data_IF_604454138650
#
_entry.id   IF_604454138650
#
_cell.length_a   1.000
_cell.length_b   1.000
_cell.length_c   1.000
_cell.angle_alpha   90.00
_cell.angle_beta   90.00
_cell.angle_gamma   90.00
#
_symmetry.space_group_name_H-M   'P 1'
#
loop_
_entity.id
_entity.type
_entity.pdbx_description
1 polymer ?
#
# COMPACT_ATOMS: atom_id res chain seq x y z
N UNK A 1 -7.44 6.31 -10.14
CA UNK A 1 -7.51 4.74 -11.57
C UNK A 1 -8.26 4.12 -11.88
N UNK A 2 -9.26 4.81 -11.46
CA UNK A 2 -10.30 4.23 -12.31
C UNK A 2 -10.73 4.99 -13.34
N UNK A 3 -11.57 4.42 -14.29
CA UNK A 3 -12.29 5.20 -15.58
C UNK A 3 -12.52 6.42 -15.56
N UNK A 4 -12.41 7.78 -16.36
CA UNK A 4 -12.47 9.07 -15.98
C UNK A 4 -11.61 9.74 -14.87
N UNK A 5 -10.84 9.30 -14.20
CA UNK A 5 -9.92 9.30 -13.25
C UNK A 5 -8.57 10.20 -14.26
N UNK A 6 -7.54 10.49 -13.75
CA UNK A 6 -6.77 12.13 -14.36
C UNK A 6 -5.42 11.12 -14.49
N UNK A 7 -5.17 10.12 -13.49
CA UNK A 7 -4.32 8.42 -13.81
C UNK A 7 -5.40 7.73 -14.18
N UNK A 8 -5.87 7.46 -14.77
CA UNK A 8 -6.54 5.85 -15.32
C UNK A 8 -5.90 4.82 -15.28
N UNK A 9 -5.45 3.82 -14.73
CA UNK A 9 -5.03 2.43 -14.42
C UNK A 9 -5.76 1.51 -15.60
N UNK A 10 -5.63 0.90 -16.64
CA UNK A 10 -6.64 0.02 -17.82
C UNK A 10 -6.21 -0.95 -16.89
N UNK A 11 -7.37 -1.51 -16.56
CA UNK A 11 -8.14 -2.82 -15.96
C UNK A 11 -7.71 -2.85 -14.48
N UNK A 12 -7.69 -1.93 -13.84
CA UNK A 12 -7.73 -1.52 -11.94
C UNK A 12 -8.42 -1.99 -11.70
N UNK A 13 -9.60 -1.98 -12.25
CA UNK A 13 -11.13 -1.74 -12.31
C UNK A 13 -11.42 -3.26 -11.63
N UNK A 14 -10.62 -4.28 -12.30
CA UNK A 14 -10.75 -6.37 -12.04
C UNK A 14 -9.61 -5.99 -10.76
N UNK A 15 -9.33 -5.53 -10.22
CA UNK A 15 -8.74 -5.64 -9.27
C UNK A 15 -9.30 -5.51 -7.81
N UNK A 16 -10.47 -4.68 -8.06
CA UNK A 16 -11.10 -3.83 -6.81
C UNK A 16 -12.20 -5.15 -5.74
N UNK A 17 -12.55 -6.31 -6.90
CA UNK A 17 -13.16 -7.38 -6.02
C UNK A 17 -11.76 -7.59 -4.89
N UNK A 18 -10.82 -8.44 -5.13
CA UNK A 18 -9.85 -8.41 -4.57
C UNK A 18 -9.57 -7.72 -3.51
N UNK A 19 -9.05 -6.84 -4.13
CA UNK A 19 -8.43 -5.19 -2.96
C UNK A 19 -9.43 -5.12 -1.53
N UNK A 20 -10.81 -5.38 -2.04
CA UNK A 20 -11.76 -5.63 -1.02
C UNK A 20 -12.11 -6.23 0.02
N UNK A 21 -11.58 -8.22 -0.43
CA UNK A 21 -11.71 -8.91 -0.15
C UNK A 21 -10.29 -8.75 1.32
N UNK A 22 -9.37 -8.25 0.60
CA UNK A 22 -8.21 -8.09 1.57
C UNK A 22 -8.44 -6.85 2.69
N UNK A 23 -9.39 -5.92 2.27
CA UNK A 23 -9.69 -4.39 3.23
C UNK A 23 -10.64 -4.85 4.23
N UNK A 24 -11.44 -6.24 3.83
CA UNK A 24 -12.96 -6.82 4.34
C UNK A 24 -11.60 -7.12 5.93
N UNK A 25 -10.76 -8.41 5.62
CA UNK A 25 -10.27 -9.18 6.40
C UNK A 25 -9.69 -7.65 7.90
N UNK A 26 -9.32 -6.49 7.34
CA UNK A 26 -8.67 -5.02 8.37
C UNK A 26 -10.10 -4.41 8.72
N UNK A 27 -11.21 -4.44 7.90
CA UNK A 27 -12.25 -4.67 8.89
C UNK A 27 -13.25 -5.04 9.82
N UNK A 28 -12.74 -6.53 9.80
CA UNK A 28 -12.67 -7.34 10.59
C UNK A 28 -11.61 -7.65 11.79
N UNK A 29 -10.74 -6.79 11.66
CA UNK A 29 -9.91 -6.83 12.64
C UNK A 29 -8.54 -7.89 12.59
N UNK A 30 -8.33 -8.41 11.59
CA UNK A 30 -8.01 -9.73 11.49
C UNK A 30 -6.18 -8.94 10.65
N UNK A 31 -6.10 -8.09 10.46
CA UNK A 31 -5.04 -7.70 9.33
C UNK A 31 -4.85 -5.84 9.77
N UNK A 32 -3.47 -5.29 10.14
CA UNK A 32 -3.20 -3.92 9.59
C UNK A 32 -3.35 -3.39 8.37
N UNK A 33 -3.86 -2.71 7.54
CA UNK A 33 -3.41 -2.05 5.87
C UNK A 33 -2.59 -0.71 6.50
N UNK A 34 -1.48 -0.78 5.64
CA UNK A 34 -0.86 0.36 6.01
C UNK A 34 -1.12 0.22 4.35
N UNK A 35 -1.25 1.92 3.89
CA UNK A 35 -1.44 2.62 2.45
C UNK A 35 -0.83 3.87 2.53
N UNK A 36 -0.36 3.76 0.87
CA UNK A 36 -0.07 5.55 0.76
C UNK A 36 -1.14 6.05 -0.12
N UNK A 37 -1.36 7.16 -0.01
CA UNK A 37 -1.97 7.96 -1.04
C UNK A 37 -0.94 9.41 -0.86
N UNK A 38 -1.33 9.56 -3.08
CA UNK A 38 -0.82 10.84 -3.06
C UNK A 38 -1.68 11.89 -2.79
N UNK A 39 -1.09 13.15 -1.92
CA UNK A 39 -1.81 14.02 -2.03
C UNK A 39 -1.21 15.51 -2.09
N UNK A 40 -1.60 15.96 -3.41
CA UNK A 40 -0.65 17.05 -4.12
C UNK A 40 -1.29 18.52 -3.55
N UNK A 41 -0.53 19.72 -4.13
CA UNK A 41 -0.61 20.66 -4.19
C UNK A 41 -1.34 21.48 -5.51
N UNK A 42 -1.98 22.19 -5.86
CA UNK A 42 -2.60 22.41 -7.28
C UNK A 42 -1.29 22.93 -8.04
N UNK A 43 -0.34 23.62 -7.76
CA UNK A 43 0.87 23.64 -8.07
C UNK A 43 2.28 22.50 -8.07
N UNK A 44 2.02 21.25 -7.48
CA UNK A 44 2.82 20.69 -6.76
C UNK A 44 4.00 20.43 -8.37
N UNK A 45 5.32 20.04 -8.08
CA UNK A 45 6.47 20.14 -9.19
C UNK A 45 6.44 18.63 -10.11
N UNK A 46 5.90 17.61 -9.39
CA UNK A 46 5.24 16.31 -10.00
C UNK A 46 4.54 16.49 -11.23
N UNK A 47 3.65 17.42 -11.64
CA UNK A 47 2.70 17.46 -12.25
C UNK A 47 3.72 18.34 -13.69
N UNK A 48 4.90 18.76 -13.76
CA UNK A 48 5.79 18.74 -15.00
C UNK A 48 5.69 17.59 -15.59
N UNK A 49 5.89 16.51 -14.90
CA UNK A 49 5.53 15.04 -15.65
C UNK A 49 4.69 14.30 -15.49
N UNK A 50 3.93 14.61 -14.61
CA UNK A 50 2.35 13.66 -14.82
C UNK A 50 1.05 14.67 -14.94
N UNK A 51 -0.21 14.34 -15.24
CA UNK A 51 -1.13 15.43 -15.68
C UNK A 51 -1.51 15.84 -13.99
N UNK A 52 -2.75 17.12 -13.56
CA UNK A 52 -2.73 17.49 -12.41
C UNK A 52 -3.51 15.82 -11.83
N UNK A 53 -3.30 15.62 -11.09
CA UNK A 53 -3.81 14.67 -9.95
C UNK A 53 -3.90 14.54 -8.48
N UNK A 54 -4.87 13.65 -7.81
CA UNK A 54 -4.50 13.51 -6.53
C UNK A 54 -4.65 14.86 -5.49
N UNK A 55 -5.14 15.87 -6.48
CA UNK A 55 -5.20 16.95 -5.56
C UNK A 55 -5.88 17.01 -4.56
N UNK A 56 -5.49 17.83 -3.09
CA UNK A 56 -5.81 17.51 -1.62
C UNK A 56 -7.33 18.24 -1.84
N UNK A 57 -8.27 17.96 -0.85
CA UNK A 57 -9.72 18.08 -1.07
C UNK A 57 -10.28 17.97 -2.47
N UNK A 58 -9.93 17.26 -3.31
CA UNK A 58 -10.55 16.65 -4.49
C UNK A 58 -11.27 15.30 -4.47
N UNK A 59 -12.65 15.00 -5.13
CA UNK A 59 -12.66 13.51 -5.31
C UNK A 59 -11.51 12.56 -6.08
N UNK A 60 -11.02 13.17 -6.31
CA UNK A 60 -9.53 12.41 -7.26
C UNK A 60 -8.64 12.00 -6.54
N UNK A 61 -8.62 12.72 -5.44
CA UNK A 61 -7.79 12.16 -4.10
C UNK A 61 -7.84 11.25 -3.29
N UNK A 62 -9.36 10.91 -3.55
CA UNK A 62 -10.12 9.91 -2.15
C UNK A 62 -9.66 8.20 -2.35
N UNK A 63 -10.02 7.67 -1.14
CA UNK A 63 -9.51 6.67 -1.22
C UNK A 63 -10.47 5.90 -1.82
N UNK A 64 -10.84 5.01 -2.91
CA UNK A 64 -12.06 4.59 -3.15
C UNK A 64 -13.02 3.58 -2.20
N UNK A 65 -14.31 3.93 -1.97
CA UNK A 65 -15.30 3.12 -1.13
C UNK A 65 -15.12 1.44 -0.56
N UNK A 66 -14.37 0.85 -1.56
CA UNK A 66 -14.08 -0.80 -1.52
C UNK A 66 -12.32 -1.08 -0.60
N UNK A 67 -11.54 0.21 -0.47
CA UNK A 67 -10.72 -0.16 -0.18
C UNK A 67 -9.92 0.82 1.40
N UNK A 68 -11.27 1.36 1.41
CA UNK A 68 -11.78 2.30 2.65
C UNK A 68 -12.23 1.47 4.24
N UNK A 69 -11.48 1.83 4.99
CA UNK A 69 -11.93 1.12 6.26
C UNK A 69 -12.49 2.52 7.23
N UNK A 70 -13.29 1.97 8.58
CA UNK A 70 -13.87 3.36 9.13
C UNK A 70 -12.50 4.00 10.52
N UNK A 71 -11.69 3.14 10.74
CA UNK A 71 -11.29 3.49 11.84
C UNK A 71 -9.53 4.05 11.24
N UNK A 72 -9.16 5.13 10.14
CA UNK A 72 -8.23 5.36 9.79
C UNK A 72 -7.01 6.23 10.34
N UNK A 73 -5.82 6.13 10.38
CA UNK A 73 -5.21 6.94 10.91
C UNK A 73 -4.24 7.96 9.50
N UNK A 74 -4.59 9.05 9.17
CA UNK A 74 -4.04 9.84 8.02
C UNK A 74 -2.24 10.24 8.60
N UNK A 75 -1.40 9.62 7.93
CA UNK A 75 -0.26 10.63 8.54
C UNK A 75 0.34 11.40 7.44
N UNK A 76 0.46 13.13 7.60
CA UNK A 76 0.54 13.99 6.38
C UNK A 76 2.23 13.56 6.47
N UNK A 77 2.77 14.20 5.07
CA UNK A 77 4.03 14.02 4.54
C UNK A 77 4.33 15.16 4.96
N UNK A 78 5.27 15.07 6.34
CA UNK A 78 5.86 16.29 6.91
C UNK A 78 6.60 15.97 8.50
N UNK A 79 8.10 16.57 8.56
CA UNK A 79 8.59 15.98 9.73
C UNK A 79 7.84 16.05 11.27
N UNK A 80 7.18 17.21 11.31
CA UNK A 80 6.41 17.37 12.38
C UNK A 80 5.24 16.97 12.85
N UNK A 81 4.77 15.85 11.78
CA UNK A 81 3.28 14.99 12.04
C UNK A 81 3.47 14.27 13.25
N UNK A 82 2.57 13.86 13.93
CA UNK A 82 2.53 12.94 15.08
C UNK A 82 2.28 11.36 15.08
N UNK A 83 2.98 10.62 14.68
CA UNK A 83 2.92 9.03 14.78
C UNK A 83 2.44 8.68 16.42
N UNK A 84 1.11 8.14 16.55
CA UNK A 84 0.94 8.04 17.76
C UNK A 84 1.64 6.54 17.95
N UNK A 85 1.59 6.22 19.59
CA UNK A 85 2.40 5.39 20.30
C UNK A 85 1.85 4.18 20.01
N UNK A 86 0.46 4.01 20.24
CA UNK A 86 -0.27 3.01 20.44
C UNK A 86 -1.03 3.26 18.76
N UNK A 87 -0.81 1.72 17.70
CA UNK A 87 -1.59 1.89 16.56
C UNK A 87 -2.66 0.96 16.38
N UNK A 88 -2.70 0.15 17.68
CA UNK A 88 -3.85 -0.99 17.93
C UNK A 88 -5.10 -0.85 17.59
N UNK A 89 -5.48 0.52 17.63
CA UNK A 89 -6.36 1.42 17.47
C UNK A 89 -7.82 1.52 16.20
N UNK A 90 -6.66 1.39 15.47
CA UNK A 90 -6.43 1.29 13.81
C UNK A 90 -7.24 0.44 12.90
N UNK A 91 -7.45 0.48 11.78
CA UNK A 91 -7.73 -0.68 10.80
C UNK A 91 -7.05 -0.28 9.62
N UNK A 92 -6.50 0.76 9.43
CA UNK A 92 -6.08 1.71 8.05
C UNK A 92 -4.92 2.61 8.47
N UNK A 93 -3.43 2.57 7.89
CA UNK A 93 -2.56 3.50 8.13
C UNK A 93 -2.39 4.03 6.98
N UNK A 94 -2.68 5.61 6.77
CA UNK A 94 -2.15 6.29 5.20
C UNK A 94 -1.17 7.01 5.42
N UNK A 95 -0.03 6.80 4.99
CA UNK A 95 1.09 7.34 4.33
C UNK A 95 1.03 8.85 3.40
N UNK A 96 0.11 9.92 3.59
CA UNK A 96 0.72 10.59 2.67
C UNK A 96 1.73 10.90 2.08
N UNK A 97 1.52 10.99 0.49
CA UNK A 97 3.22 11.27 -0.43
C UNK A 97 2.64 12.51 -1.31
N UNK A 98 3.95 12.70 -2.06
CA UNK A 98 3.95 13.97 -2.98
C UNK A 98 4.43 13.10 -4.22
N UNK A 99 5.38 12.16 -4.10
CA UNK A 99 6.41 11.02 -4.91
C UNK A 99 6.23 10.09 -5.36
N UNK A 100 6.19 9.32 -5.47
CA UNK A 100 6.14 7.86 -6.38
C UNK A 100 6.40 7.03 -4.96
N UNK A 101 7.41 7.75 -4.20
CA UNK A 101 7.86 6.79 -2.68
C UNK A 101 7.39 6.74 -1.44
N UNK A 102 6.53 6.15 -0.99
CA UNK A 102 5.94 6.15 0.42
C UNK A 102 7.03 6.19 1.33
N UNK A 103 8.92 5.91 0.93
CA UNK A 103 9.51 6.47 1.96
C UNK A 103 10.06 7.71 2.11
N UNK A 104 9.70 8.69 1.30
CA UNK A 104 9.54 10.32 1.30
C UNK A 104 8.85 10.83 2.63
N UNK A 105 7.87 9.94 2.41
CA UNK A 105 7.17 10.36 4.18
C UNK A 105 8.52 9.96 5.37
N UNK A 106 8.70 11.32 6.03
CA UNK A 106 9.71 10.85 7.24
C UNK A 106 9.23 10.30 8.39
N UNK A 107 7.97 9.90 8.43
CA UNK A 107 7.57 9.10 9.41
C UNK A 107 7.42 8.20 9.17
N UNK A 108 7.74 7.10 7.64
CA UNK A 108 7.41 5.90 7.30
C UNK A 108 7.95 4.88 8.73
N UNK A 109 9.55 5.34 8.72
CA UNK A 109 10.27 4.69 9.55
C UNK A 109 9.81 4.40 10.42
N UNK A 110 8.88 5.65 11.24
CA UNK A 110 8.42 5.06 12.70
C UNK A 110 7.37 4.65 12.46
N UNK A 111 6.45 4.50 11.90
CA UNK A 111 5.56 3.45 11.45
C UNK A 111 5.96 2.11 11.02
N UNK A 112 6.64 1.76 10.57
CA UNK A 112 7.63 0.78 10.73
C UNK A 112 7.88 -0.15 11.44
N UNK A 113 8.92 1.20 12.78
CA UNK A 113 9.05 0.41 14.14
C UNK A 113 8.04 0.33 14.89
N UNK A 114 6.89 0.83 14.98
CA UNK A 114 5.83 0.53 15.76
C UNK A 114 5.30 -0.61 15.33
N UNK A 115 5.23 -0.81 14.21
CA UNK A 115 4.52 -2.07 13.66
C UNK A 115 5.38 -3.37 14.24
N UNK A 116 6.97 -3.24 14.08
CA UNK A 116 7.77 -4.52 14.15
C UNK A 116 7.60 -4.88 15.83
N UNK A 117 6.95 -4.01 16.86
CA UNK A 117 6.86 -4.65 18.26
C UNK A 117 5.92 -5.46 18.62
N UNK A 118 4.39 -5.22 17.42
CA UNK A 118 3.40 -6.33 17.93
C UNK A 118 3.69 -7.37 16.56
N UNK A 119 4.49 -7.27 15.61
CA UNK A 119 4.37 -8.64 14.66
C UNK A 119 5.32 -9.22 15.16
N UNK A 120 4.70 -10.61 14.67
CA UNK A 120 6.14 -11.68 15.00
C UNK A 120 7.07 -11.76 13.64
N UNK A 121 8.48 -12.35 14.25
CA UNK A 121 9.52 -12.31 13.32
C UNK A 121 9.41 -12.93 11.95
N UNK A 122 8.68 -13.50 11.53
CA UNK A 122 7.92 -13.76 10.03
C UNK A 122 6.41 -13.51 9.55
N UNK A 123 6.51 -12.04 10.00
CA UNK A 123 5.49 -11.34 9.25
C UNK A 123 5.82 -10.73 7.94
N UNK A 124 4.85 -10.78 7.13
CA UNK A 124 5.07 -10.47 6.09
C UNK A 124 4.13 -9.51 5.51
N UNK A 125 4.43 -8.72 4.64
CA UNK A 125 3.68 -7.35 3.68
C UNK A 125 3.05 -7.96 2.90
N UNK A 126 1.39 -8.06 2.72
CA UNK A 126 1.31 -8.57 1.67
C UNK A 126 0.71 -7.28 0.69
N UNK A 127 1.10 -6.92 -0.41
CA UNK A 127 1.13 -5.63 -1.34
C UNK A 127 0.38 -5.71 -2.15
N UNK A 128 -0.70 -4.80 -2.21
CA UNK A 128 -1.41 -4.56 -3.45
C UNK A 128 -1.96 -3.17 -3.56
N UNK A 129 -2.78 -3.00 -4.61
CA UNK A 129 -2.96 -1.59 -5.39
C UNK A 129 -2.22 -1.11 -6.80
N UNK A 130 -2.39 -0.22 -6.98
CA UNK A 130 -1.22 0.18 -8.63
C UNK A 130 -0.85 1.50 -8.50
N UNK A 131 0.19 2.02 -9.53
CA UNK A 131 0.65 0.82 -10.47
C UNK A 131 1.89 -0.11 -10.16
N UNK A 132 1.47 -1.08 -10.47
CA UNK A 132 2.77 -2.26 -10.24
C UNK A 132 4.18 -1.78 -10.64
N UNK A 133 4.32 -1.01 -11.35
CA UNK A 133 5.69 -0.54 -12.06
C UNK A 133 6.15 0.80 -11.09
N UNK A 134 5.41 1.41 -9.99
CA UNK A 134 5.48 2.54 -9.61
C UNK A 134 5.31 2.88 -8.01
N UNK A 135 4.39 3.17 -7.47
CA UNK A 135 3.98 2.99 -5.84
C UNK A 135 4.14 1.30 -5.60
N UNK A 136 3.14 0.49 -6.44
CA UNK A 136 3.60 -0.99 -4.88
C UNK A 136 5.08 -1.20 -5.85
N UNK A 137 5.70 -1.05 -6.70
CA UNK A 137 7.62 -1.05 -7.40
C UNK A 137 8.04 -0.56 -6.08
N UNK A 138 8.22 0.68 -5.36
CA UNK A 138 8.95 1.63 -4.44
C UNK A 138 8.50 0.87 -3.20
N UNK A 139 7.09 1.02 -2.64
CA UNK A 139 7.13 0.36 -1.55
C UNK A 139 7.39 -1.66 -1.51
N UNK A 140 7.24 -1.98 -2.20
CA UNK A 140 7.60 -3.26 -1.95
C UNK A 140 9.67 -3.62 -2.00
N UNK A 141 10.38 -3.26 -2.97
CA UNK A 141 11.70 -3.15 -2.84
C UNK A 141 12.10 -2.24 -1.25
N UNK A 142 11.24 -0.94 -1.26
CA UNK A 142 11.70 -0.50 0.40
C UNK A 142 11.60 -0.90 1.26
N UNK A 143 10.80 -1.95 1.49
CA UNK A 143 10.40 -2.98 2.35
C UNK A 143 11.35 -4.51 2.59
N UNK A 144 11.62 -4.44 1.39
CA UNK A 144 12.74 -5.58 0.95
C UNK A 144 14.41 -5.31 2.08
N UNK A 145 14.13 -3.74 0.84
CA UNK A 145 15.50 -3.38 1.90
C UNK A 145 15.92 -3.17 3.27
N UNK A 146 14.53 -3.14 3.62
CA UNK A 146 14.37 -2.88 5.16
C UNK A 146 14.42 -4.25 5.96
N UNK A 147 14.40 -5.47 4.93
CA UNK A 147 14.84 -6.69 5.85
C UNK A 147 13.27 -7.24 5.79
N UNK A 148 12.36 -6.29 5.45
CA UNK A 148 11.16 -7.16 6.27
C UNK A 148 10.60 -8.38 4.50
N UNK A 149 9.98 -9.13 4.70
CA UNK A 149 8.96 -10.40 4.01
C UNK A 149 8.10 -9.65 3.05
N UNK A 150 8.11 -9.48 1.91
CA UNK A 150 6.99 -9.03 1.21
C UNK A 150 6.79 -10.42 0.22
N UNK A 151 5.02 -10.01 0.18
CA UNK A 151 4.78 -10.99 -1.22
C UNK A 151 3.60 -9.66 -1.93
N UNK A 152 3.40 -9.96 -3.12
CA UNK A 152 2.68 -9.31 -4.37
C UNK A 152 1.64 -10.02 -4.22
N UNK A 153 0.67 -9.43 -4.22
CA UNK A 153 -0.69 -10.14 -4.42
C UNK A 153 -0.99 -10.18 -5.52
N UNK A 154 -1.00 -10.85 -6.45
CA UNK A 154 -1.34 -10.78 -8.13
C UNK A 154 -2.10 -10.49 -8.53
N UNK A 155 -3.03 -11.28 -7.97
CA UNK A 155 -4.61 -10.58 -8.56
C UNK A 155 -5.38 -9.45 -7.79
N UNK A 156 -4.48 -8.74 -7.54
CA UNK A 156 -4.77 -7.36 -6.29
C UNK A 156 -4.04 -6.34 -7.44
N UNK A 157 -3.21 -6.30 -7.77
CA UNK A 157 -2.18 -4.99 -8.56
C UNK A 157 -2.12 -4.88 -10.18
N UNK A 158 -2.31 -4.22 -10.82
CA UNK A 158 -2.10 -3.99 -11.91
C UNK A 158 -1.54 -2.76 -12.30
N UNK A 159 -1.01 -2.73 -13.57
CA UNK A 159 -0.27 -2.38 -14.48
C UNK A 159 -0.47 -0.73 -14.90
N UNK A 160 0.36 -0.23 -15.46
CA UNK A 160 0.21 1.14 -17.20
C UNK A 160 0.58 -0.07 -18.14
N UNK A 161 1.75 -0.28 -17.75
CA UNK A 161 1.87 -0.69 -19.19
C UNK A 161 2.36 -2.56 -19.15
N UNK A 162 1.81 -3.50 -19.38
CA UNK A 162 2.24 -5.02 -19.41
C UNK A 162 3.41 -5.25 -19.32
N UNK A 163 4.57 -4.93 -20.13
CA UNK A 163 5.89 -5.17 -20.34
C UNK A 163 6.59 -4.55 -18.77
N UNK A 164 6.43 -3.43 -18.44
CA UNK A 164 6.86 -2.65 -17.44
C UNK A 164 6.41 -3.52 -15.92
N UNK A 165 5.33 -3.70 -15.92
CA UNK A 165 4.85 -4.27 -14.84
C UNK A 165 5.29 -6.13 -14.75
N UNK A 166 5.46 -6.83 -16.11
CA UNK A 166 6.39 -7.57 -15.65
C UNK A 166 7.73 -7.58 -15.67
N UNK A 167 8.29 -6.85 -16.30
CA UNK A 167 9.94 -6.65 -15.69
C UNK A 167 9.60 -5.87 -13.61
N UNK A 168 8.59 -5.56 -13.54
CA UNK A 168 8.59 -4.95 -11.99
C UNK A 168 8.75 -6.48 -11.09
N UNK A 169 7.65 -7.23 -11.49
CA UNK A 169 7.20 -8.35 -10.83
C UNK A 169 8.36 -9.62 -10.61
N UNK A 170 9.57 -9.55 -11.93
CA UNK A 170 10.73 -10.26 -11.96
C UNK A 170 11.69 -9.53 -11.33
N UNK A 171 11.77 -8.45 -10.93
CA UNK A 171 12.64 -7.91 -10.16
C UNK A 171 12.41 -7.82 -8.94
N UNK A 172 11.67 -7.65 -8.32
CA UNK A 172 10.71 -7.41 -6.91
C UNK A 172 11.15 -9.32 -6.75
N UNK A 173 11.06 -10.43 -7.57
CA UNK A 173 10.80 -11.64 -7.09
C UNK A 173 12.55 -12.28 -7.33
N UNK A 174 13.22 -11.00 -7.52
CA UNK A 174 14.81 -11.14 -7.54
C UNK A 174 15.23 -11.21 -6.34
N UNK A 175 14.96 -9.94 -5.98
CA UNK A 175 14.71 -9.50 -4.56
C UNK A 175 14.53 -9.87 -3.51
N UNK A 176 13.32 -10.97 -3.58
CA UNK A 176 13.06 -12.07 -2.94
C UNK A 176 11.26 -11.77 -2.53
N UNK A 177 10.60 -10.84 -2.71
CA UNK A 177 9.40 -11.18 -3.14
C UNK A 177 8.77 -12.47 -3.30
N UNK A 178 7.36 -12.95 -2.70
CA UNK A 178 7.00 -14.17 -3.36
C UNK A 178 5.76 -13.21 -3.74
N UNK A 179 5.23 -14.02 -4.87
CA UNK A 179 3.93 -13.60 -6.00
C UNK A 179 3.05 -14.64 -5.09
N UNK A 180 1.89 -14.43 -4.94
CA UNK A 180 0.46 -14.77 -4.33
C UNK A 180 -0.66 -14.56 -4.64
N UNK A 181 -1.83 -15.35 -5.02
CA UNK A 181 -2.84 -14.70 -5.07
C UNK A 181 -3.70 -14.21 -3.52
N UNK A 182 -5.00 -13.77 -3.42
CA UNK A 182 -5.87 -12.86 -2.80
C UNK A 182 -6.11 -14.50 -1.47
N UNK A 183 -6.56 -15.74 -2.27
CA UNK A 183 -6.96 -16.27 -1.37
C UNK A 183 -5.74 -17.11 -0.77
N UNK A 184 -4.33 -16.72 -1.43
CA UNK A 184 -3.08 -17.40 -0.69
C UNK A 184 -2.70 -16.32 0.37
N UNK A 185 -3.12 -15.21 0.43
CA UNK A 185 -2.89 -14.24 1.60
C UNK A 185 -4.07 -13.99 2.93
N UNK A 186 -5.31 -14.15 2.35
CA UNK A 186 -6.33 -14.67 3.22
C UNK A 186 -6.11 -16.31 4.09
N UNK A 187 -6.05 -16.88 3.04
CA UNK A 187 -5.75 -18.46 4.06
C UNK A 187 -4.43 -17.91 5.34
N UNK A 188 -3.30 -17.24 4.44
CA UNK A 188 -2.22 -17.30 5.81
C UNK A 188 -2.72 -16.35 7.01
N UNK A 189 -3.84 -15.34 6.98
CA UNK A 189 -4.52 -14.96 7.90
C UNK A 189 -5.41 -15.62 9.05
N UNK A 190 -5.84 -16.95 8.63
CA UNK A 190 -6.25 -17.61 9.07
C UNK A 190 -5.33 -19.14 10.18
N UNK A 191 -4.23 -19.25 9.64
CA UNK A 191 -3.13 -19.99 10.46
C UNK A 191 -3.35 -19.81 12.32
N UNK A 192 -3.19 -20.83 13.13
CA UNK A 192 -2.73 -20.31 14.15
C UNK A 192 -1.70 -19.87 14.83
N UNK A 193 -1.34 -19.20 15.68
CA UNK A 193 0.01 -18.12 15.52
C UNK A 193 0.42 -19.07 16.21
N UNK A 194 1.81 -19.49 15.27
CA UNK A 194 2.83 -20.45 16.68
C UNK A 194 3.02 -19.37 17.56
N UNK A 195 3.05 -19.32 18.86
CA UNK A 195 3.73 -18.76 19.93
C UNK A 195 4.92 -19.56 20.41
N UNK A 196 6.06 -19.26 19.52
CA UNK A 196 7.64 -19.10 20.00
C UNK A 196 7.36 -18.92 21.47
N UNK A 197 7.34 -20.22 22.94
CA UNK A 197 7.77 -20.09 24.37
C UNK A 197 9.41 -19.11 24.45
#
# INVERSE_FOLDING_TARGET
MLPGGKLHVPGAEKCIPNMKRLTDAAREGRVLIIGDACTHTPDDPEFQRFPPHCIRGTPGAEIIPETRVVKVLSIPNRPDAVVPQDLSGYQQIILEKQTLDVFDNPNTEAVLKHIARFTDADAEFCIFGVATEYCVRLAAKGLLERGWRVALVRDAIETLKPEDGQKTIEELTSLGARLISTDQALAALERPKTRTA
#
